data_IF_589279147143
#
_entry.id   IF_589279147143
#
_cell.length_a   1.000
_cell.length_b   1.000
_cell.length_c   1.000
_cell.angle_alpha   90.00
_cell.angle_beta   90.00
_cell.angle_gamma   90.00
#
_symmetry.space_group_name_H-M   'P 1'
#
loop_
_entity.id
_entity.type
_entity.pdbx_description
1 polymer ?
#
# COMPACT_ATOMS: atom_id res chain seq x y z
N UNK A 1 -5.12 28.12 12.85
CA UNK A 1 -4.62 26.39 13.88
C UNK A 1 -3.15 26.69 12.98
N UNK A 2 -1.98 25.68 13.75
CA UNK A 2 -0.57 25.72 12.90
C UNK A 2 -1.42 24.43 11.96
N UNK A 3 -0.72 24.30 10.47
CA UNK A 3 -0.77 23.73 10.14
C UNK A 3 -0.47 22.66 10.08
N UNK A 4 -0.76 21.33 10.69
CA UNK A 4 -0.30 20.50 10.57
C UNK A 4 -0.18 19.31 9.13
N UNK A 5 1.23 18.96 8.73
CA UNK A 5 1.88 18.53 7.54
C UNK A 5 1.65 16.67 8.25
N UNK A 6 1.12 16.30 7.40
CA UNK A 6 1.36 14.81 7.56
C UNK A 6 1.95 13.99 7.14
N UNK A 7 2.97 14.44 6.41
CA UNK A 7 3.81 13.88 5.31
C UNK A 7 4.90 12.97 6.17
N UNK A 8 5.42 14.13 7.31
CA UNK A 8 6.19 13.24 8.50
C UNK A 8 5.91 12.07 8.68
N UNK A 9 4.39 11.53 9.07
CA UNK A 9 4.09 10.50 9.41
C UNK A 9 3.84 9.93 8.93
N UNK A 10 3.24 9.73 7.47
CA UNK A 10 3.03 8.67 6.91
C UNK A 10 4.63 8.33 6.12
N UNK A 11 5.67 8.93 6.01
CA UNK A 11 6.87 8.52 6.18
C UNK A 11 7.63 7.44 7.25
N UNK A 12 7.16 7.96 8.19
CA UNK A 12 7.70 7.35 9.55
C UNK A 12 6.92 6.19 9.80
N UNK A 13 5.64 5.87 9.41
CA UNK A 13 4.70 4.97 9.12
C UNK A 13 5.79 3.81 8.31
N UNK A 14 6.39 3.64 7.23
CA UNK A 14 6.72 2.82 6.61
C UNK A 14 8.02 1.71 7.48
N UNK A 15 8.49 1.97 8.44
CA UNK A 15 9.44 1.74 9.68
C UNK A 15 8.84 0.54 9.97
N UNK A 16 7.58 0.57 10.38
CA UNK A 16 6.74 0.00 11.23
C UNK A 16 6.14 -0.98 10.46
N UNK A 17 5.49 -0.71 9.15
CA UNK A 17 5.18 -1.35 8.38
C UNK A 17 5.97 -2.53 7.62
N UNK A 18 7.41 -2.21 7.62
CA UNK A 18 8.38 -3.09 6.91
C UNK A 18 8.44 -4.34 8.01
N UNK A 19 8.59 -4.27 9.26
CA UNK A 19 9.17 -4.87 10.56
C UNK A 19 7.92 -5.90 10.33
N UNK A 20 6.41 -5.13 10.17
CA UNK A 20 5.77 -6.17 10.30
C UNK A 20 5.48 -7.29 9.46
N UNK A 21 5.96 -6.59 8.01
CA UNK A 21 6.17 -7.61 6.81
C UNK A 21 6.85 -8.98 6.79
N UNK A 22 8.29 -8.37 7.60
CA UNK A 22 9.61 -9.07 8.05
C UNK A 22 8.88 -10.23 9.22
N UNK A 23 8.43 -9.89 10.11
CA UNK A 23 8.07 -10.76 11.12
C UNK A 23 6.26 -11.70 10.69
N UNK A 24 5.24 -11.08 9.67
CA UNK A 24 4.54 -11.53 8.42
C UNK A 24 5.22 -12.85 7.68
N UNK A 25 6.11 -12.66 7.25
CA UNK A 25 6.79 -13.62 6.33
C UNK A 25 7.48 -14.76 7.25
N UNK A 26 8.06 -14.15 8.41
CA UNK A 26 8.99 -15.31 9.01
C UNK A 26 7.82 -16.11 10.14
N UNK A 27 6.83 -15.72 10.59
CA UNK A 27 6.02 -16.54 11.40
C UNK A 27 5.09 -17.55 10.48
N UNK A 28 4.74 -17.04 9.12
CA UNK A 28 3.98 -17.77 8.41
C UNK A 28 2.07 -17.56 9.19
N UNK A 29 2.11 -16.28 9.51
CA UNK A 29 0.84 -16.27 10.58
C UNK A 29 -0.45 -16.03 9.55
N UNK A 30 -0.20 -15.87 8.24
CA UNK A 30 -1.27 -15.54 7.24
C UNK A 30 -1.04 -16.41 5.76
N UNK A 31 -1.80 -16.63 5.40
CA UNK A 31 -1.85 -17.37 4.03
C UNK A 31 -1.00 -16.60 3.20
N UNK A 32 -0.58 -17.12 2.02
CA UNK A 32 0.64 -16.60 1.37
C UNK A 32 -0.08 -15.68 0.27
N UNK A 33 -1.50 -15.60 -0.02
CA UNK A 33 -2.12 -14.93 -0.47
C UNK A 33 -2.09 -13.50 0.09
N UNK A 34 -2.95 -13.28 1.34
CA UNK A 34 -2.78 -12.23 2.09
C UNK A 34 -1.32 -11.84 2.29
N UNK A 35 -0.22 -12.30 2.64
CA UNK A 35 0.84 -12.09 2.67
C UNK A 35 1.51 -11.44 1.22
N UNK A 36 1.49 -11.70 0.13
CA UNK A 36 1.33 -11.19 -1.19
C UNK A 36 0.10 -9.72 -1.33
N UNK A 37 -0.51 -9.81 -0.46
CA UNK A 37 -1.65 -8.85 -0.80
C UNK A 37 -0.88 -7.60 0.01
N UNK A 38 -0.38 -7.75 1.29
CA UNK A 38 -0.16 -6.87 2.24
C UNK A 38 1.58 -6.30 1.45
N UNK A 39 2.44 -7.46 0.65
CA UNK A 39 3.51 -6.92 -0.36
C UNK A 39 3.35 -6.01 -1.26
N UNK A 40 2.03 -6.36 -1.98
CA UNK A 40 1.58 -5.11 -2.96
C UNK A 40 0.60 -3.68 -2.45
N UNK A 41 0.45 -3.70 -1.23
CA UNK A 41 0.46 -2.49 -0.73
C UNK A 41 2.18 -1.89 -0.20
N UNK A 42 2.88 -2.29 -0.20
CA UNK A 42 4.41 -1.89 -0.18
C UNK A 42 4.45 -1.47 -1.96
N UNK A 43 4.48 -2.30 -2.32
CA UNK A 43 4.72 -1.75 -4.27
C UNK A 43 4.14 -0.92 -4.59
N UNK A 44 2.71 -0.12 -4.12
CA UNK A 44 1.72 0.32 -3.97
C UNK A 44 2.33 1.50 -3.13
N UNK A 45 3.24 2.09 -2.41
CA UNK A 45 3.64 2.95 -2.02
C UNK A 45 4.84 3.38 -2.73
N UNK A 46 5.79 2.40 -3.20
CA UNK A 46 6.49 2.33 -4.38
C UNK A 46 6.18 3.41 -5.34
N UNK A 47 5.02 2.76 -5.82
CA UNK A 47 4.62 3.04 -7.46
C UNK A 47 4.13 4.62 -7.10
N UNK A 48 3.37 4.77 -5.91
CA UNK A 48 2.85 6.22 -5.70
C UNK A 48 3.57 7.13 -5.52
N UNK A 49 4.64 7.17 -4.61
CA UNK A 49 6.10 7.84 -4.33
C UNK A 49 6.65 8.27 -5.94
N UNK A 50 6.76 7.43 -6.62
CA UNK A 50 7.06 7.74 -8.24
C UNK A 50 6.49 8.45 -8.74
N UNK A 51 4.46 7.92 -8.77
CA UNK A 51 3.96 8.53 -9.30
C UNK A 51 4.12 10.45 -8.76
N UNK A 52 4.27 10.40 -7.66
CA UNK A 52 3.59 11.97 -7.22
C UNK A 52 5.21 12.97 -7.56
N UNK A 53 6.24 12.39 -7.64
CA UNK A 53 7.53 12.81 -8.04
C UNK A 53 7.41 13.11 -9.81
N UNK A 54 7.01 11.93 -10.46
CA UNK A 54 7.13 12.52 -11.84
C UNK A 54 5.56 13.19 -12.00
N UNK A 55 5.06 13.84 -11.07
CA UNK A 55 3.80 14.56 -11.28
C UNK A 55 3.97 15.98 -10.94
N UNK A 56 4.71 16.07 -9.50
CA UNK A 56 5.64 17.36 -9.32
C UNK A 56 6.47 18.04 -10.28
N UNK A 57 7.73 17.29 -11.01
CA UNK A 57 8.34 17.46 -11.74
C UNK A 57 7.99 17.69 -13.37
N UNK A 58 6.48 16.87 -13.87
CA UNK A 58 6.62 17.65 -15.00
C UNK A 58 5.67 17.89 -15.24
N UNK A 59 4.69 18.42 -14.42
CA UNK A 59 3.01 18.38 -14.09
C UNK A 59 3.36 20.00 -13.34
N UNK A 60 4.02 19.87 -12.56
CA UNK A 60 4.03 21.19 -11.49
C UNK A 60 2.64 21.16 -10.54
N UNK A 61 2.22 19.55 -10.71
CA UNK A 61 0.97 19.30 -9.85
C UNK A 61 0.63 18.75 -9.35
N UNK A 62 0.15 18.27 -8.26
CA UNK A 62 -0.20 16.85 -7.23
C UNK A 62 -0.18 15.82 -7.66
N UNK A 63 -0.21 14.26 -7.52
CA UNK A 63 -0.58 13.22 -7.80
C UNK A 63 -2.37 13.36 -7.85
N UNK A 64 -2.96 14.06 -7.02
CA UNK A 64 -3.90 13.56 -7.01
C UNK A 64 -4.86 14.87 -8.37
N UNK A 65 -4.42 15.42 -8.74
CA UNK A 65 -4.67 16.76 -9.72
C UNK A 65 -4.63 15.53 -11.62
N UNK A 66 -4.09 14.39 -11.46
CA UNK A 66 -3.66 13.49 -12.97
C UNK A 66 -4.43 12.26 -12.91
N UNK A 67 -5.71 12.88 -13.14
CA UNK A 67 -6.86 11.51 -13.27
C UNK A 67 -6.37 10.16 -13.48
N UNK A 68 -5.84 9.82 -14.74
CA UNK A 68 -5.19 8.74 -14.79
C UNK A 68 -4.18 8.15 -13.87
N UNK A 69 -3.25 8.67 -13.28
CA UNK A 69 -2.03 8.73 -12.52
C UNK A 69 -2.67 8.44 -11.01
N UNK A 70 -3.58 9.57 -10.88
CA UNK A 70 -4.45 8.79 -8.96
C UNK A 70 -5.35 7.85 -9.09
N UNK A 71 -6.07 7.63 -10.57
CA UNK A 71 -7.33 6.41 -10.36
C UNK A 71 -6.59 5.20 -10.51
N UNK A 72 -4.98 5.11 -11.23
CA UNK A 72 -4.11 3.89 -11.46
C UNK A 72 -3.65 3.52 -10.07
N UNK A 73 -3.42 4.86 -9.62
CA UNK A 73 -3.20 4.35 -7.89
C UNK A 73 -3.74 3.83 -6.62
N UNK A 74 -5.36 4.33 -6.93
CA UNK A 74 -5.77 3.84 -6.40
C UNK A 74 -6.74 2.66 -6.52
N UNK A 75 -6.65 2.29 -8.03
CA UNK A 75 -7.04 0.88 -8.71
C UNK A 75 -5.79 -0.11 -8.23
N UNK A 76 -5.04 0.27 -8.03
CA UNK A 76 -3.45 -0.77 -7.46
C UNK A 76 -3.72 -1.03 -6.08
N UNK A 77 -4.33 -0.26 -5.09
CA UNK A 77 -4.64 -0.11 -3.78
C UNK A 77 -5.85 -1.12 -3.36
N UNK A 78 -6.60 -1.29 -4.64
CA UNK A 78 -7.96 -1.86 -4.38
C UNK A 78 -7.75 -3.31 -4.50
N UNK A 79 -6.97 -3.07 -5.78
CA UNK A 79 -6.52 -4.85 -5.49
C UNK A 79 -5.47 -5.49 -4.93
N UNK A 80 -4.79 -4.79 -4.28
CA UNK A 80 -4.19 -5.12 -2.84
C UNK A 80 -4.72 -5.72 -1.66
N UNK A 81 -5.98 -4.59 -1.54
CA UNK A 81 -6.46 -5.35 -0.60
C UNK A 81 -7.52 -6.50 -0.93
N UNK A 82 -8.18 -6.41 -1.89
CA UNK A 82 -8.76 -8.05 -2.83
C UNK A 82 -7.98 -8.76 -2.48
N UNK A 83 -6.74 -8.79 -2.69
CA UNK A 83 -5.80 -10.04 -2.72
C UNK A 83 -5.60 -10.28 -1.35
N UNK A 84 -5.91 -9.39 -0.38
CA UNK A 84 -5.46 -9.40 1.19
C UNK A 84 -6.35 -10.58 1.38
N UNK A 85 -7.83 -9.96 1.21
CA UNK A 85 -9.62 -10.34 1.42
C UNK A 85 -9.44 -11.81 0.88
N UNK A 86 -9.34 -11.85 -0.31
CA UNK A 86 -9.17 -13.23 -0.88
C UNK A 86 -8.62 -14.47 -0.24
N UNK A 87 -6.92 -13.67 0.19
CA UNK A 87 -6.04 -14.87 1.43
C UNK A 87 -6.76 -15.48 2.37
N UNK A 88 -7.51 -14.22 2.92
CA UNK A 88 -8.48 -14.46 4.12
C UNK A 88 -9.35 -15.42 3.87
N UNK A 89 -10.38 -15.02 3.42
CA UNK A 89 -11.40 -15.94 3.01
C UNK A 89 -11.27 -17.51 2.83
N UNK A 90 -10.42 -17.64 1.84
CA UNK A 90 -9.74 -18.67 1.65
C UNK A 90 -8.67 -19.73 3.07
N UNK A 91 -8.41 -19.02 3.93
CA UNK A 91 -8.37 -19.47 4.89
C UNK A 91 -8.96 -19.81 6.23
N UNK A 92 -10.12 -19.20 6.13
CA UNK A 92 -11.59 -19.69 6.94
C UNK A 92 -12.23 -20.93 6.41
N UNK A 93 -11.90 -20.94 5.42
CA UNK A 93 -12.90 -21.88 4.41
C UNK A 93 -12.28 -23.15 4.92
N UNK A 94 -10.65 -23.14 5.34
CA UNK A 94 -10.02 -24.21 5.93
C UNK A 94 -9.75 -24.66 7.23
N UNK A 95 -10.49 -24.25 8.19
CA UNK A 95 -10.25 -23.88 9.38
C UNK A 95 -11.50 -24.53 9.93
N UNK A 96 -12.99 -24.16 8.85
CA UNK A 96 -14.30 -24.77 9.46
C UNK A 96 -14.22 -26.19 8.91
#
# INVERSE_FOLDING_TARGET
>A
MPDFDPSPLFALSLFPYLIFLYYLGQRRLLPALSRRGFQLTLLFVGITIAAAVIADLKFGTELVAIDPLHGGAEAFLTLSNAVIVAGLIGYQKVLR
#
